data_IF_521909787672
#
_entry.id   IF_521909787672
#
_cell.length_a   1.000
_cell.length_b   1.000
_cell.length_c   1.000
_cell.angle_alpha   90.00
_cell.angle_beta   90.00
_cell.angle_gamma   90.00
#
_symmetry.space_group_name_H-M   'P 1'
#
loop_
_entity.id
_entity.type
_entity.pdbx_description
1 polymer ?
#
# COMPACT_ATOMS: atom_id res chain seq x y z
N UNK A 1 6.86 -10.97 -12.18
CA UNK A 1 5.03 -11.18 -12.08
C UNK A 1 5.35 -10.69 -10.33
N UNK A 2 6.05 -11.16 -9.85
CA UNK A 2 5.51 -10.94 -8.41
C UNK A 2 5.62 -9.38 -8.22
N UNK A 3 6.40 -8.46 -8.78
CA UNK A 3 7.14 -7.13 -8.96
C UNK A 3 5.76 -6.58 -9.40
N UNK A 4 4.52 -7.15 -10.58
CA UNK A 4 4.14 -6.51 -11.16
C UNK A 4 2.64 -6.60 -10.24
N UNK A 5 2.22 -7.42 -9.62
CA UNK A 5 1.70 -7.51 -8.52
C UNK A 5 1.58 -6.40 -7.75
N UNK A 6 2.63 -6.83 -6.74
CA UNK A 6 3.02 -5.86 -5.47
C UNK A 6 3.10 -4.34 -6.10
N UNK A 7 3.74 -3.93 -7.28
CA UNK A 7 3.28 -2.41 -8.02
C UNK A 7 2.28 -2.18 -7.72
N UNK A 8 0.98 -3.28 -8.52
CA UNK A 8 -0.25 -2.78 -8.60
C UNK A 8 -0.85 -2.56 -6.77
N UNK A 9 -0.15 -3.24 -6.16
CA UNK A 9 -1.01 -3.14 -4.70
C UNK A 9 -0.36 -1.72 -3.94
N UNK A 10 0.43 -1.71 -4.47
CA UNK A 10 1.36 0.05 -4.14
C UNK A 10 0.79 1.27 -4.57
N UNK A 11 0.25 0.63 -6.09
CA UNK A 11 -0.53 1.81 -6.63
C UNK A 11 -1.79 2.05 -6.39
N UNK A 12 -2.26 0.86 -5.63
CA UNK A 12 -3.96 1.18 -5.07
C UNK A 12 -4.26 2.07 -4.12
N UNK A 13 -3.11 2.60 -3.03
CA UNK A 13 -2.53 3.06 -2.32
C UNK A 13 -2.31 4.69 -2.76
N UNK A 14 -1.33 4.70 -3.78
CA UNK A 14 -0.61 5.60 -4.09
C UNK A 14 -1.14 6.95 -5.36
N UNK A 15 -2.09 5.68 -5.69
CA UNK A 15 -3.10 6.64 -7.04
C UNK A 15 -3.71 7.78 -6.57
N UNK A 16 -4.64 7.18 -5.54
CA UNK A 16 -5.64 8.70 -4.91
C UNK A 16 -4.72 9.92 -4.02
N UNK A 17 -4.07 9.41 -3.56
CA UNK A 17 -3.06 10.53 -3.34
C UNK A 17 -2.24 11.39 -3.71
N UNK A 18 -1.50 10.56 -4.95
CA UNK A 18 -0.97 11.17 -6.27
C UNK A 18 -2.72 12.31 -6.62
N UNK A 19 -3.60 11.58 -6.88
CA UNK A 19 -4.32 12.33 -7.75
C UNK A 19 -5.12 13.40 -6.80
N UNK A 20 -4.93 13.64 -5.82
CA UNK A 20 -5.88 14.29 -4.74
C UNK A 20 -4.36 15.37 -4.64
N UNK A 21 -3.70 15.23 -4.37
CA UNK A 21 -2.15 15.83 -4.02
C UNK A 21 -2.00 16.94 -5.43
N UNK A 22 -2.49 16.06 -6.65
CA UNK A 22 -1.85 16.98 -8.15
C UNK A 22 -3.23 18.25 -8.54
N UNK A 23 -4.62 17.46 -7.34
CA UNK A 23 -5.84 18.73 -7.43
C UNK A 23 -5.13 19.88 -6.67
N UNK A 24 -4.30 20.09 -6.04
CA UNK A 24 -4.11 20.72 -5.31
C UNK A 24 -5.00 21.14 -4.11
N UNK A 25 -4.92 19.95 -3.32
CA UNK A 25 -5.76 19.89 -1.89
C UNK A 25 -4.54 20.20 -0.67
N UNK A 26 -3.72 20.53 -1.22
CA UNK A 26 -2.30 21.09 -0.23
C UNK A 26 -3.14 21.76 0.87
N UNK A 27 -3.75 22.93 1.31
CA UNK A 27 -4.59 23.59 1.45
C UNK A 27 -5.15 22.52 2.88
N UNK A 28 -5.79 21.79 2.61
CA UNK A 28 -6.38 20.67 3.01
C UNK A 28 -5.61 18.97 3.55
N UNK A 29 -4.52 19.13 3.60
CA UNK A 29 -3.20 18.13 3.69
C UNK A 29 -3.73 17.31 4.87
N UNK A 30 -3.95 18.22 5.69
CA UNK A 30 -4.44 17.48 7.09
C UNK A 30 -5.56 16.69 7.08
N UNK A 31 -6.93 17.40 6.68
CA UNK A 31 -8.09 16.66 6.61
C UNK A 31 -7.69 15.28 5.74
N UNK A 32 -7.12 15.73 4.59
CA UNK A 32 -6.86 13.96 3.86
C UNK A 32 -5.89 13.34 4.35
N UNK A 33 -5.12 13.67 5.29
CA UNK A 33 -4.34 12.27 6.02
C UNK A 33 -5.12 12.15 7.47
N UNK A 34 -5.82 12.74 7.82
CA UNK A 34 -7.37 12.38 8.76
C UNK A 34 -8.09 11.35 7.94
N UNK A 35 -8.36 11.48 7.00
CA UNK A 35 -9.50 10.77 6.02
C UNK A 35 -8.75 9.24 5.82
N UNK A 36 -7.07 9.50 5.31
CA UNK A 36 -6.12 8.32 4.91
C UNK A 36 -6.23 7.59 6.57
N UNK A 37 -5.58 7.87 7.91
CA UNK A 37 -5.77 7.46 8.84
C UNK A 37 -7.20 6.85 8.85
N UNK A 38 -7.91 6.90 9.00
CA UNK A 38 -9.52 6.54 8.88
C UNK A 38 -9.27 5.11 8.17
N UNK A 39 -9.52 5.56 6.80
CA UNK A 39 -8.86 4.55 5.81
C UNK A 39 -8.25 3.03 6.06
N UNK A 40 -6.86 3.79 7.16
CA UNK A 40 -6.15 2.89 7.20
C UNK A 40 -6.43 1.86 8.61
N UNK A 41 -7.41 2.68 9.43
CA UNK A 41 -7.67 1.83 10.74
C UNK A 41 -8.87 0.93 9.92
N UNK A 42 -9.66 1.26 8.74
CA UNK A 42 -10.94 0.25 8.14
C UNK A 42 -9.88 -0.80 8.06
N UNK A 43 -8.72 -0.66 6.97
CA UNK A 43 -8.53 -1.95 6.61
C UNK A 43 -7.75 -2.60 7.49
N UNK A 44 -6.87 -2.28 8.82
CA UNK A 44 -6.34 -3.41 9.74
C UNK A 44 -7.64 -3.80 10.22
N UNK A 45 -8.88 -3.19 10.95
CA UNK A 45 -9.96 -3.37 11.31
C UNK A 45 -10.58 -4.94 10.11
N UNK A 46 -10.75 -4.73 9.05
CA UNK A 46 -11.27 -5.67 8.28
C UNK A 46 -10.28 -6.48 8.29
N UNK A 47 -9.11 -6.85 7.86
CA UNK A 47 -7.77 -7.44 7.87
C UNK A 47 -8.23 -8.71 9.56
N UNK A 48 -8.21 -7.79 10.51
CA UNK A 48 -8.49 -8.50 12.17
C UNK A 48 -9.58 -9.60 11.70
N UNK A 49 -10.79 -9.07 11.32
CA UNK A 49 -11.87 -9.34 10.85
C UNK A 49 -12.29 -10.51 10.50
N UNK A 50 -11.98 -10.16 9.13
CA UNK A 50 -12.28 -11.21 7.93
C UNK A 50 -11.17 -11.14 7.00
N UNK A 51 -9.68 -11.23 7.39
CA UNK A 51 -8.44 -11.76 7.24
C UNK A 51 -8.19 -11.07 5.13
N UNK A 52 -9.14 -10.11 5.02
CA UNK A 52 -8.83 -9.88 3.86
C UNK A 52 -9.74 -7.92 3.81
N UNK A 53 -8.70 -7.26 2.81
CA UNK A 53 -9.36 -6.11 2.52
C UNK A 53 -10.48 -6.29 1.45
N UNK A 54 -11.59 -5.81 1.63
CA UNK A 54 -12.80 -5.70 -0.04
C UNK A 54 -12.32 -5.76 -0.98
N UNK A 55 -12.07 -4.52 -0.92
CA UNK A 55 -11.04 -3.82 -2.40
C UNK A 55 -10.17 -4.29 -3.00
N UNK A 56 -9.49 -4.78 -2.16
CA UNK A 56 -8.10 -5.45 -2.47
C UNK A 56 -8.19 -6.44 -3.60
N UNK A 57 -9.13 -7.44 -2.46
CA UNK A 57 -9.37 -8.53 -2.86
C UNK A 57 -9.89 -8.41 -4.56
N UNK A 58 -10.74 -7.36 -4.50
CA UNK A 58 -11.68 -7.69 -5.59
C UNK A 58 -10.99 -7.25 -6.49
N UNK A 59 -9.60 -6.12 -6.14
CA UNK A 59 -8.77 -5.55 -7.57
C UNK A 59 -7.68 -6.84 -7.74
N UNK A 60 -7.36 -7.53 -6.62
CA UNK A 60 -6.23 -8.92 -6.99
C UNK A 60 -6.96 -9.39 -7.92
N UNK A 61 -7.96 -10.22 -8.02
CA UNK A 61 -8.89 -10.96 -8.74
C UNK A 61 -9.22 -10.42 -10.10
N UNK A 62 -9.45 -9.21 -10.20
CA UNK A 62 -9.67 -8.69 -11.27
C UNK A 62 -8.47 -8.84 -12.46
N UNK A 63 -6.92 -8.48 -11.41
CA UNK A 63 -5.87 -8.15 -11.93
C UNK A 63 -5.06 -9.63 -12.91
N UNK A 64 -5.69 -10.39 -11.52
CA UNK A 64 -5.45 -11.93 -12.12
C UNK A 64 -5.94 -12.25 -13.52
N UNK A 65 -6.96 -12.16 -13.45
CA UNK A 65 -8.44 -12.67 -14.64
C UNK A 65 -7.42 -12.03 -15.76
N UNK A 66 -7.38 -10.63 -15.76
CA UNK A 66 -6.95 -10.11 -17.03
C UNK A 66 -5.20 -10.74 -17.65
N UNK A 67 -4.65 -11.98 -16.75
CA UNK A 67 -3.40 -12.61 -17.28
C UNK A 67 -3.72 -13.31 -17.77
N UNK A 68 -2.96 -13.81 -18.88
CA UNK A 68 -2.79 -15.01 -20.18
C UNK A 68 -3.14 -16.26 -19.22
N UNK A 69 -3.50 -17.25 -19.90
CA UNK A 69 -3.81 -18.68 -19.47
C UNK A 69 -3.02 -19.51 -18.36
N UNK A 70 -1.73 -19.46 -19.49
CA UNK A 70 -0.87 -20.03 -19.05
C UNK A 70 -0.19 -19.78 -17.63
N UNK A 71 -0.35 -18.26 -17.32
CA UNK A 71 0.14 -17.75 -16.09
C UNK A 71 -0.66 -17.89 -14.99
N UNK A 72 -1.90 -17.76 -15.22
CA UNK A 72 -3.41 -18.19 -13.88
C UNK A 72 -3.28 -19.82 -14.02
N UNK A 73 -2.44 -20.59 -14.88
CA UNK A 73 -2.18 -21.76 -14.33
C UNK A 73 -0.89 -22.13 -13.49
N UNK A 74 -0.20 -21.31 -14.17
CA UNK A 74 1.11 -21.55 -12.94
C UNK A 74 1.57 -20.46 -11.57
N UNK A 75 0.39 -19.78 -12.03
CA UNK A 75 0.36 -18.91 -10.68
C UNK A 75 -1.21 -18.95 -10.31
N UNK A 76 -2.00 -19.46 -9.09
CA UNK A 76 -2.63 -19.18 -8.15
C UNK A 76 -2.92 -18.03 -7.87
N UNK A 77 -4.31 -17.64 -7.85
CA UNK A 77 -4.88 -16.36 -7.42
C UNK A 77 -4.21 -15.68 -5.92
N UNK A 78 -4.36 -17.08 -5.02
CA UNK A 78 -4.33 -16.93 -3.79
C UNK A 78 -2.96 -15.84 -3.58
N UNK A 79 -1.88 -16.77 -4.37
CA UNK A 79 -0.58 -16.69 -4.20
C UNK A 79 -0.47 -15.22 -5.17
N UNK A 80 -1.31 -15.04 -5.96
CA UNK A 80 -0.87 -13.19 -6.77
C UNK A 80 -1.57 -12.76 -5.58
N UNK A 81 -2.49 -12.24 -4.95
CA UNK A 81 -3.25 -11.97 -4.22
C UNK A 81 -2.19 -11.98 -2.92
N UNK A 82 -1.56 -12.16 -2.12
CA UNK A 82 -0.22 -12.30 -1.87
C UNK A 82 0.40 -10.90 -1.83
N UNK A 83 1.28 -11.37 -2.72
CA UNK A 83 1.69 -10.38 -3.87
C UNK A 83 1.31 -8.92 -3.82
N UNK A 84 -0.13 -8.64 -4.18
CA UNK A 84 -0.78 -7.81 -3.67
C UNK A 84 -1.11 -6.92 -2.85
N UNK A 85 -1.29 -7.84 -1.41
CA UNK A 85 -0.70 -7.45 -0.52
C UNK A 85 0.43 -6.81 0.27
N UNK A 86 1.37 -7.74 0.16
CA UNK A 86 2.80 -7.58 0.20
C UNK A 86 3.15 -5.66 -0.64
N UNK A 87 2.85 -5.07 -1.65
CA UNK A 87 2.54 -3.78 -2.32
C UNK A 87 1.42 -3.41 -1.60
N UNK A 88 0.55 -3.51 -1.41
CA UNK A 88 -0.27 -2.32 -0.25
C UNK A 88 0.75 -1.74 1.05
N UNK A 89 0.80 -3.14 1.46
CA UNK A 89 1.86 -2.98 3.13
C UNK A 89 2.96 -2.09 3.20
N UNK A 90 3.84 -2.51 1.93
CA UNK A 90 4.76 -1.12 1.48
C UNK A 90 4.68 0.12 1.74
N UNK A 91 3.56 0.56 0.50
CA UNK A 91 2.10 1.90 0.88
C UNK A 91 2.37 2.10 2.02
N UNK A 92 1.68 1.39 2.83
CA UNK A 92 1.05 1.81 3.97
C UNK A 92 2.35 2.27 5.01
N UNK A 93 3.07 1.59 5.08
CA UNK A 93 4.53 1.80 5.79
C UNK A 93 5.17 2.92 4.87
N UNK A 94 5.10 3.10 3.80
CA UNK A 94 6.20 4.29 3.20
C UNK A 94 4.87 5.85 3.83
N UNK A 95 4.02 5.39 3.80
CA UNK A 95 2.98 6.45 3.83
C UNK A 95 2.86 6.99 5.63
N UNK A 96 3.10 6.06 6.60
CA UNK A 96 3.37 6.05 7.69
C UNK A 96 4.66 6.81 8.30
N UNK A 97 5.35 6.71 7.34
CA UNK A 97 7.17 7.17 7.60
C UNK A 97 7.10 8.44 6.91
N UNK A 98 6.64 8.66 5.73
CA UNK A 98 6.54 9.55 5.35
C UNK A 98 5.31 10.09 4.57
N UNK A 99 3.98 10.55 5.28
CA UNK A 99 2.75 11.13 4.68
C UNK A 99 3.45 11.78 3.26
N UNK A 100 3.75 12.54 3.24
CA UNK A 100 4.15 13.70 2.18
C UNK A 100 4.82 12.62 0.58
N UNK A 101 5.17 11.98 1.19
CA UNK A 101 6.36 11.45 -0.01
C UNK A 101 5.82 11.48 -0.92
N UNK A 102 4.56 10.88 -1.49
CA UNK A 102 3.94 10.33 -3.18
C UNK A 102 3.13 11.68 -3.40
N UNK A 103 2.70 12.69 -2.51
CA UNK A 103 2.24 14.22 -2.60
C UNK A 103 2.94 15.04 -2.92
N UNK A 104 3.92 15.00 -2.40
CA UNK A 104 4.89 16.00 -2.58
C UNK A 104 5.72 15.49 -3.73
N UNK A 105 6.23 14.20 -4.31
CA UNK A 105 6.96 13.64 -5.54
C UNK A 105 6.13 13.72 -6.62
N UNK A 106 4.91 13.40 -6.41
CA UNK A 106 4.09 12.96 -7.72
C UNK A 106 2.82 14.69 -8.04
N UNK A 107 2.50 15.36 -6.70
CA UNK A 107 1.67 16.03 -6.80
C UNK A 107 2.21 17.00 -7.20
N UNK A 108 3.65 17.81 -6.37
CA UNK A 108 3.91 19.09 -7.09
C UNK A 108 4.99 18.76 -8.15
N UNK A 109 4.81 17.92 -8.71
CA UNK A 109 5.32 17.80 -10.28
C UNK A 109 4.20 18.28 -11.12
N UNK A 110 3.26 17.61 -10.61
CA UNK A 110 1.84 17.31 -11.81
C UNK A 110 1.92 19.13 -11.76
N UNK A 111 2.00 20.09 -10.58
CA UNK A 111 1.77 21.79 -10.71
C UNK A 111 2.70 22.40 -11.48
N UNK A 112 3.92 22.01 -11.75
CA UNK A 112 4.94 22.40 -12.15
C UNK A 112 4.93 23.01 -13.35
N UNK A 113 3.63 22.78 -14.41
CA UNK A 113 3.93 23.36 -15.63
C UNK A 113 3.53 22.10 -16.84
N UNK A 114 3.29 22.12 -17.80
CA UNK A 114 2.64 21.13 -18.97
C UNK A 114 3.56 19.95 -18.89
N UNK A 115 5.20 20.12 -18.21
CA UNK A 115 6.17 19.43 -18.89
C UNK A 115 6.07 18.60 -17.40
N UNK A 116 5.80 19.11 -16.14
CA UNK A 116 5.47 18.29 -15.38
C UNK A 116 3.72 17.18 -14.73
N UNK A 117 3.12 17.88 -16.09
CA UNK A 117 2.07 17.52 -15.59
C UNK A 117 2.28 16.07 -16.31
N UNK A 118 3.05 16.14 -17.92
CA UNK A 118 3.32 14.72 -18.44
C UNK A 118 4.58 13.75 -17.60
N UNK A 119 5.08 14.53 -16.80
CA UNK A 119 6.54 13.48 -16.16
C UNK A 119 5.68 13.16 -14.86
N UNK A 120 4.53 13.93 -14.12
CA UNK A 120 4.02 13.25 -12.99
C UNK A 120 3.36 11.20 -13.05
N UNK A 121 3.06 11.12 -14.16
CA UNK A 121 2.61 9.46 -13.86
C UNK A 121 3.73 8.42 -13.99
N UNK A 122 4.97 9.53 -14.60
CA UNK A 122 6.26 8.32 -15.02
C UNK A 122 6.11 8.27 -13.77
N UNK A 123 6.76 9.53 -12.75
CA UNK A 123 7.30 9.28 -11.00
C UNK A 123 6.37 8.53 -10.49
N UNK A 124 5.27 8.45 -10.46
CA UNK A 124 4.29 7.33 -9.57
C UNK A 124 4.40 5.82 -10.44
N UNK A 125 4.79 5.89 -11.72
CA UNK A 125 5.23 4.48 -12.16
C UNK A 125 6.25 4.76 -11.60
N UNK A 126 7.42 4.93 -11.57
CA UNK A 126 8.96 4.92 -10.73
C UNK A 126 8.53 4.32 -9.50
N UNK A 127 7.86 5.15 -8.39
CA UNK A 127 7.66 4.49 -7.38
C UNK A 127 6.86 3.22 -7.38
N UNK A 128 5.46 2.96 -8.16
CA UNK A 128 5.23 1.09 -8.17
C UNK A 128 6.47 0.65 -8.42
N UNK A 129 6.85 0.93 -9.25
CA UNK A 129 8.42 0.05 -10.08
C UNK A 129 8.98 0.00 -8.50
N UNK A 130 10.14 0.73 -7.95
CA UNK A 130 10.40 0.44 -6.63
C UNK A 130 10.13 -0.58 -5.63
N UNK A 131 8.71 -0.22 -5.46
CA UNK A 131 7.57 -0.89 -4.63
C UNK A 131 7.45 -2.17 -4.85
N UNK A 132 7.99 -2.83 -6.34
CA UNK A 132 7.56 -4.00 -6.78
C UNK A 132 9.08 -4.56 -6.76
N UNK A 133 10.24 -4.06 -7.02
CA UNK A 133 11.36 -4.54 -7.02
C UNK A 133 11.75 -4.96 -5.24
N UNK A 134 11.43 -4.09 -4.00
CA UNK A 134 11.72 -4.27 -3.12
C UNK A 134 10.76 -5.12 -2.21
N UNK A 135 9.89 -5.56 -3.18
CA UNK A 135 9.12 -6.72 -2.74
C UNK A 135 9.67 -8.15 -3.31
N UNK A 136 10.09 -8.15 -4.26
CA UNK A 136 11.01 -8.98 -5.30
C UNK A 136 11.91 -9.67 -4.33
N UNK A 137 12.86 -8.47 -3.85
CA UNK A 137 14.07 -8.72 -3.15
C UNK A 137 13.64 -9.63 -1.43
N UNK A 138 12.32 -8.75 -0.81
CA UNK A 138 12.11 -9.35 0.68
C UNK A 138 11.89 -10.49 0.01
N UNK A 139 10.96 -11.37 -0.94
CA UNK A 139 10.81 -12.64 -0.96
C UNK A 139 11.49 -13.49 -1.40
N UNK A 140 12.94 -13.11 -1.79
CA UNK A 140 14.35 -14.22 -2.26
C UNK A 140 14.64 -14.27 -0.85
N UNK A 141 14.69 -13.35 -0.18
CA UNK A 141 14.96 -13.85 1.52
C UNK A 141 14.56 -15.28 1.91
N UNK A 142 13.08 -16.03 2.09
CA UNK A 142 13.16 -16.84 2.50
C UNK A 142 13.04 -18.02 1.91
N UNK A 143 13.90 -17.67 0.68
CA UNK A 143 14.51 -18.65 -0.69
C UNK A 143 15.94 -19.27 0.20
N UNK A 144 16.94 -18.16 1.01
CA UNK A 144 18.20 -18.31 1.02
C UNK A 144 18.25 -18.83 2.81
N UNK A 145 16.73 -19.01 3.54
CA UNK A 145 16.32 -19.76 4.79
C UNK A 145 16.06 -21.17 4.40
N UNK A 146 15.88 -21.59 3.29
CA UNK A 146 15.77 -22.42 3.56
C UNK A 146 14.36 -23.47 3.78
N UNK A 147 14.58 -24.61 5.23
CA UNK A 147 13.69 -25.07 6.03
C UNK A 147 13.36 -24.63 6.79
N UNK A 148 14.20 -23.52 7.38
CA UNK A 148 13.30 -22.98 8.67
C UNK A 148 12.34 -21.70 8.30
N UNK A 149 12.68 -21.21 7.07
CA UNK A 149 11.52 -20.24 6.57
C UNK A 149 10.27 -21.19 5.79
N UNK A 150 10.36 -22.46 5.56
CA UNK A 150 9.39 -23.36 5.66
C UNK A 150 8.23 -23.45 7.00
N UNK A 151 8.69 -24.14 8.15
CA UNK A 151 8.35 -23.79 9.40
C UNK A 151 8.02 -23.07 9.98
N UNK A 152 8.52 -21.60 9.78
CA UNK A 152 7.79 -20.18 9.81
C UNK A 152 6.73 -19.89 9.26
N UNK A 153 6.76 -19.88 8.22
CA UNK A 153 5.56 -19.81 6.83
C UNK A 153 4.47 -21.04 7.55
N UNK A 154 4.21 -22.24 7.98
CA UNK A 154 3.70 -22.67 8.09
C UNK A 154 2.69 -22.49 9.21
N UNK A 155 3.43 -22.01 10.30
CA UNK A 155 3.28 -21.59 11.85
C UNK A 155 2.25 -20.05 11.58
N UNK A 156 3.14 -19.68 10.69
CA UNK A 156 2.19 -18.31 10.27
C UNK A 156 0.81 -17.97 9.65
N UNK A 157 0.43 -19.24 8.80
CA UNK A 157 -0.74 -19.22 8.30
C UNK A 157 -2.16 -18.75 9.17
N UNK A 158 -2.74 -18.15 8.68
CA UNK A 158 -3.96 -17.66 9.39
C UNK A 158 -3.55 -16.56 10.42
N UNK A 159 -2.25 -16.63 10.97
CA UNK A 159 -2.21 -15.63 12.04
C UNK A 159 -1.64 -14.16 11.29
N UNK A 160 -0.73 -14.64 10.34
CA UNK A 160 -0.29 -13.21 9.65
C UNK A 160 -1.05 -12.44 9.02
N UNK A 161 -2.14 -12.49 8.61
CA UNK A 161 -3.61 -11.38 8.19
C UNK A 161 -3.88 -10.48 9.48
N UNK A 162 -4.27 -11.47 10.31
CA UNK A 162 -4.68 -11.21 11.52
C UNK A 162 -3.71 -9.81 12.17
N UNK A 163 -2.57 -10.70 12.50
CA UNK A 163 -1.68 -9.39 13.43
C UNK A 163 -1.10 -8.52 12.61
N UNK A 164 -0.78 -8.68 11.29
CA UNK A 164 -0.85 -7.21 10.66
C UNK A 164 -2.36 -6.39 10.97
N UNK A 165 -3.13 -6.92 10.84
CA UNK A 165 -4.57 -6.19 10.82
C UNK A 165 -4.49 -5.51 12.04
N UNK A 166 -4.17 -6.23 12.85
CA UNK A 166 -3.57 -5.22 14.87
C UNK A 166 -2.91 -4.12 14.74
N UNK A 167 -1.38 -4.47 13.80
CA UNK A 167 -0.76 -3.63 13.59
C UNK A 167 -0.90 -2.48 12.83
N UNK A 168 -1.62 -2.30 11.94
CA UNK A 168 -2.06 -1.58 11.32
C UNK A 168 -3.24 -0.89 12.04
N UNK A 169 -4.03 -1.42 12.16
CA UNK A 169 -5.31 -0.77 13.34
C UNK A 169 -5.29 0.08 13.88
N UNK A 170 -3.83 -0.32 14.93
CA UNK A 170 -3.24 0.47 16.09
C UNK A 170 -2.24 1.37 15.76
N UNK A 171 -1.65 1.47 14.32
CA UNK A 171 -0.94 2.66 14.02
C UNK A 171 -1.24 3.75 13.09
N UNK A 172 -2.87 3.03 12.60
CA UNK A 172 -3.92 3.86 11.97
C UNK A 172 -3.99 4.84 12.92
N UNK A 173 -5.20 4.40 13.62
CA UNK A 173 -5.52 4.71 15.29
C UNK A 173 -4.86 6.01 16.17
N UNK A 174 -3.26 5.30 16.28
CA UNK A 174 -2.62 5.98 16.86
C UNK A 174 -2.20 7.36 15.75
N UNK A 175 -1.99 7.75 14.67
CA UNK A 175 -1.73 8.69 13.15
C UNK A 175 -2.87 9.51 13.25
N UNK A 176 -3.90 9.01 13.53
CA UNK A 176 -5.56 9.51 13.85
C UNK A 176 -5.58 10.39 14.58
N UNK A 177 -5.25 10.19 16.14
CA UNK A 177 -5.45 10.64 17.36
C UNK A 177 -4.04 12.01 17.33
N UNK A 178 -3.05 11.56 16.93
CA UNK A 178 -1.95 12.35 16.75
C UNK A 178 -2.30 13.52 15.76
N UNK A 179 -2.98 13.33 14.86
CA UNK A 179 -3.17 14.59 13.64
C UNK A 179 -4.14 15.37 14.09
N UNK A 180 -5.19 15.01 14.92
CA UNK A 180 -6.34 15.42 15.85
C UNK A 180 -6.07 16.24 16.87
N UNK A 181 -4.92 15.95 17.50
CA UNK A 181 -4.94 16.71 18.78
C UNK A 181 -3.37 17.26 18.56
N UNK A 182 -2.68 17.76 17.59
CA UNK A 182 -1.59 18.61 17.08
C UNK A 182 -2.21 20.05 17.10
N UNK A 183 -3.45 20.06 16.20
CA UNK A 183 -4.27 21.85 15.91
C UNK A 183 -4.39 21.80 17.61
N UNK A 184 -4.55 21.17 18.57
CA UNK A 184 -5.13 21.74 19.25
C UNK A 184 -4.21 21.80 20.64
N UNK A 185 -3.09 21.26 20.65
CA UNK A 185 -1.73 21.06 21.45
C UNK A 185 -1.09 22.57 20.61
N UNK A 186 -1.29 23.37 19.51
CA UNK A 186 -0.69 24.41 19.26
C UNK A 186 -1.39 25.87 19.25
N UNK A 187 -3.10 25.64 20.31
CA UNK A 187 -4.11 26.72 20.47
C UNK A 187 -3.42 26.85 21.46
N UNK A 188 -2.66 26.36 22.86
CA UNK A 188 -1.98 26.54 24.34
C UNK A 188 -1.24 27.36 24.42
#
# INVERSE_FOLDING_TARGET
MTMWASSSGFLAWAIPIAILSSLGLGAHWIAIEMILSIILVYHGVSMLTRGRVFEIDLLSRFLHSKMGHKYREWRDNKRFSEDVYLGLWLAWLSWLIDPSMIAQGVGSMARSGLLGVSLSPLMLIGFGVSAGLVVAILRSIPLLLGKYAAIIGLLSVGVRPRAWGVSIAIMGLWTLMSISMGPLASSF
#
